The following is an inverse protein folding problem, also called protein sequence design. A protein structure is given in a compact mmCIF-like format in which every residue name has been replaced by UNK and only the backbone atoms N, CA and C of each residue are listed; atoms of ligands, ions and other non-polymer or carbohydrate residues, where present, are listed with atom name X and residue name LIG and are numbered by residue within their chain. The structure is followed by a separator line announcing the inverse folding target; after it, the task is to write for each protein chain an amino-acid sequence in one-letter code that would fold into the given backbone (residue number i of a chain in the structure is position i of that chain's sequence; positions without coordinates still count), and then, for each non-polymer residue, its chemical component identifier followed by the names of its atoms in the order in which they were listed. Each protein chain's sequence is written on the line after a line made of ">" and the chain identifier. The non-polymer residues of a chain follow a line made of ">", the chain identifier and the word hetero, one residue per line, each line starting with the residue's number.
data_IF_524043172476
#
_entry.id   IF_524043172476
#
_cell.length_a   1.000
_cell.length_b   1.000
_cell.length_c   1.000
_cell.angle_alpha   90.00
_cell.angle_beta   90.00
_cell.angle_gamma   90.00
#
_symmetry.space_group_name_H-M   'P 1'
#
loop_
_entity.id
_entity.type
_entity.pdbx_description
1 polymer ?
#
# COMPACT_ATOMS: atom_id res chain seq x y z
N UNK A 1 -24.27 -15.96 39.13
CA UNK A 1 -24.32 -15.49 37.50
C UNK A 1 -24.71 -13.56 37.95
N UNK A 2 -24.12 -12.93 37.78
CA UNK A 2 -24.29 -11.59 38.07
C UNK A 2 -23.61 -10.77 37.13
N UNK A 3 -24.28 -10.53 35.92
CA UNK A 3 -23.52 -9.60 35.05
C UNK A 3 -22.65 -8.78 34.87
N UNK A 4 -21.51 -8.55 34.11
CA UNK A 4 -20.96 -7.74 33.67
C UNK A 4 -21.47 -6.31 33.28
N UNK A 5 -21.45 -5.95 33.90
CA UNK A 5 -21.67 -3.86 33.10
C UNK A 5 -20.32 -3.78 32.51
N UNK A 6 -20.06 -3.63 30.90
CA UNK A 6 -19.40 -3.03 30.08
C UNK A 6 -20.28 -2.06 29.55
N UNK A 7 -19.13 -1.17 29.05
CA UNK A 7 -19.46 0.06 28.06
C UNK A 7 -19.56 1.27 28.65
N UNK A 8 -18.84 2.19 28.59
CA UNK A 8 -18.83 3.45 27.77
C UNK A 8 -17.34 4.12 27.99
N UNK A 9 -16.72 3.36 27.14
CA UNK A 9 -15.27 3.99 26.46
C UNK A 9 -15.75 4.45 25.04
N UNK A 10 -16.13 6.26 25.67
CA UNK A 10 -16.33 7.41 24.68
C UNK A 10 -14.87 7.35 23.97
N UNK A 11 -14.62 6.36 22.67
CA UNK A 11 -13.43 6.70 21.91
C UNK A 11 -13.89 8.24 21.15
N UNK A 12 -13.27 9.41 21.59
CA UNK A 12 -13.57 10.86 21.04
C UNK A 12 -12.43 10.10 19.43
N UNK A 13 -13.10 10.33 18.58
CA UNK A 13 -12.98 10.14 17.30
C UNK A 13 -12.17 11.35 16.84
N UNK A 14 -11.00 11.96 17.57
CA UNK A 14 -10.02 12.83 17.14
C UNK A 14 -9.24 12.31 15.92
N UNK A 15 -9.58 13.35 14.93
CA UNK A 15 -9.24 13.51 13.54
C UNK A 15 -7.67 12.66 13.58
N UNK A 16 -7.59 11.45 13.05
CA UNK A 16 -6.43 11.16 12.58
C UNK A 16 -5.56 11.91 11.35
N UNK A 17 -5.79 13.37 11.55
CA UNK A 17 -4.72 13.48 10.27
C UNK A 17 -3.31 13.51 10.48
N UNK A 18 -2.66 12.87 9.96
CA UNK A 18 -1.09 12.40 9.86
C UNK A 18 -0.66 13.29 8.96
N UNK A 19 0.06 15.00 9.00
CA UNK A 19 0.61 15.20 7.79
C UNK A 19 1.94 15.04 7.44
N UNK A 20 1.53 13.68 6.62
CA UNK A 20 2.74 13.22 5.64
C UNK A 20 3.86 14.31 5.26
N UNK A 21 4.63 14.93 5.64
CA UNK A 21 5.58 15.52 4.49
C UNK A 21 6.08 14.55 3.64
N UNK A 22 6.08 15.20 2.09
CA UNK A 22 6.51 14.53 0.84
C UNK A 22 8.16 14.37 0.96
N UNK A 23 8.26 13.03 0.90
CA UNK A 23 9.41 12.52 1.04
C UNK A 23 10.28 13.42 -0.19
N UNK A 24 11.38 13.72 -0.19
CA UNK A 24 11.97 13.98 -1.71
C UNK A 24 12.05 13.03 -2.38
N UNK A 25 11.97 13.15 -3.51
CA UNK A 25 12.02 11.62 -4.65
C UNK A 25 13.71 12.28 -4.97
N UNK A 26 14.40 10.51 -5.26
CA UNK A 26 15.80 11.08 -5.88
C UNK A 26 15.60 11.67 -6.92
N UNK A 27 16.62 12.63 -7.24
CA UNK A 27 16.71 13.62 -8.16
C UNK A 27 16.96 12.73 -9.19
N UNK A 28 16.60 12.62 -10.58
CA UNK A 28 16.66 12.15 -11.49
C UNK A 28 15.27 10.94 -11.93
N UNK A 29 14.37 10.00 -11.33
CA UNK A 29 13.91 9.69 -11.82
C UNK A 29 12.44 10.22 -12.16
N UNK A 30 11.43 9.70 -13.24
CA UNK A 30 10.22 10.54 -13.30
C UNK A 30 9.23 9.35 -12.89
N UNK A 31 7.59 9.49 -13.04
CA UNK A 31 7.36 8.31 -12.35
C UNK A 31 7.12 7.74 -13.79
N UNK A 32 7.38 7.96 -14.82
CA UNK A 32 7.09 7.28 -16.13
C UNK A 32 8.32 5.93 -16.12
N UNK A 33 9.57 6.07 -15.35
CA UNK A 33 10.03 5.15 -15.05
C UNK A 33 10.10 4.01 -14.08
N UNK A 34 9.19 3.57 -13.26
CA UNK A 34 8.73 2.89 -12.86
C UNK A 34 7.98 2.10 -13.64
N UNK A 35 8.57 0.69 -13.83
CA UNK A 35 7.96 -0.60 -14.37
C UNK A 35 7.63 -1.75 -13.87
N UNK A 36 8.07 -1.40 -12.70
CA UNK A 36 7.25 -2.82 -11.53
C UNK A 36 7.16 -2.11 -10.10
N UNK A 37 5.93 -3.19 -9.34
CA UNK A 37 5.77 -2.46 -8.31
C UNK A 37 5.39 -4.00 -7.32
N UNK A 38 5.83 -3.26 -6.07
CA UNK A 38 5.92 -4.29 -4.84
C UNK A 38 4.53 -4.35 -4.34
N UNK A 39 3.55 -5.22 -4.55
CA UNK A 39 2.16 -5.14 -2.97
C UNK A 39 2.63 -6.38 -1.82
N UNK A 40 2.55 -5.75 -0.64
CA UNK A 40 2.76 -6.41 0.30
C UNK A 40 1.14 -6.53 0.94
N UNK A 41 0.82 -7.77 0.96
CA UNK A 41 -0.73 -8.41 1.54
C UNK A 41 -0.70 -7.97 3.32
N UNK A 42 -1.48 -7.62 3.61
CA UNK A 42 -2.31 -7.16 5.06
C UNK A 42 -1.37 -5.63 5.39
N UNK A 43 -0.36 -5.37 4.68
CA UNK A 43 0.20 -4.27 4.84
C UNK A 43 0.31 -2.88 3.88
N UNK A 44 -0.49 -2.69 3.48
CA UNK A 44 -1.19 -1.62 2.42
C UNK A 44 -0.22 -0.16 1.89
N UNK A 45 0.70 0.11 3.17
CA UNK A 45 1.51 1.34 3.32
C UNK A 45 2.74 0.71 3.03
N UNK A 46 3.45 -0.41 3.12
CA UNK A 46 4.08 -1.00 2.51
C UNK A 46 4.72 -0.83 1.18
N UNK A 47 3.96 -0.84 -0.02
CA UNK A 47 3.84 -0.77 -1.08
C UNK A 47 4.94 -0.22 -2.04
N UNK A 48 6.08 -0.35 -2.93
CA UNK A 48 7.09 0.17 -3.36
C UNK A 48 7.14 0.06 -4.77
N UNK A 49 7.58 1.01 -5.49
CA UNK A 49 7.59 1.46 -7.24
C UNK A 49 9.36 1.05 -7.47
N UNK A 50 9.16 0.10 -8.69
CA UNK A 50 10.92 0.27 -8.91
C UNK A 50 11.24 0.44 -10.34
N UNK A 51 12.18 0.73 -10.56
CA UNK A 51 12.88 1.08 -12.33
C UNK A 51 13.51 0.12 -12.62
N UNK A 52 13.16 -0.50 -14.15
CA UNK A 52 13.79 -1.62 -14.23
C UNK A 52 15.17 -1.91 -14.31
N UNK A 53 16.24 -1.06 -14.32
CA UNK A 53 17.30 -1.64 -13.39
C UNK A 53 17.39 -2.37 -12.04
N UNK A 54 16.27 -2.01 -11.21
CA UNK A 54 16.73 -2.16 -10.00
C UNK A 54 15.38 -3.43 -9.73
N UNK A 55 15.22 -4.50 -11.44
CA UNK A 55 14.71 -5.67 -10.94
C UNK A 55 14.87 -6.12 -9.87
N UNK A 56 16.19 -6.89 -9.39
CA UNK A 56 16.97 -7.54 -8.46
C UNK A 56 16.63 -7.02 -7.49
N UNK A 57 16.52 -5.87 -6.58
CA UNK A 57 15.63 -5.09 -5.41
C UNK A 57 14.43 -5.40 -5.48
N UNK A 58 13.61 -5.36 -6.49
CA UNK A 58 12.32 -5.52 -6.16
C UNK A 58 11.84 -7.14 -5.78
N UNK A 59 12.43 -7.76 -6.67
CA UNK A 59 12.51 -9.13 -6.58
C UNK A 59 13.14 -9.83 -4.74
N UNK A 60 14.33 -9.16 -4.26
CA UNK A 60 14.74 -9.28 -2.67
C UNK A 60 13.73 -8.53 -1.79
N UNK A 61 13.11 -6.94 -2.37
CA UNK A 61 11.92 -6.31 -1.10
C UNK A 61 10.78 -7.46 -1.46
N UNK A 62 10.31 -8.22 -2.29
CA UNK A 62 8.89 -9.35 -2.83
C UNK A 62 9.17 -10.30 -1.64
N UNK A 63 10.35 -11.36 -1.49
CA UNK A 63 11.07 -12.22 -0.81
C UNK A 63 11.00 -11.93 0.29
N UNK A 64 11.78 -10.93 1.00
CA UNK A 64 11.88 -10.56 2.15
C UNK A 64 10.63 -9.76 2.73
N UNK A 65 9.44 -9.29 2.18
CA UNK A 65 8.29 -8.68 3.04
C UNK A 65 6.76 -9.83 2.68
N UNK A 66 7.17 -10.62 1.66
CA UNK A 66 6.08 -11.79 1.26
C UNK A 66 5.46 -10.84 0.70
N UNK A 67 5.81 -10.05 -0.07
CA UNK A 67 5.27 -9.40 -1.17
C UNK A 67 5.00 -10.29 -2.86
N UNK A 68 4.03 -9.11 -3.25
CA UNK A 68 4.28 -9.56 -4.72
C UNK A 68 4.50 -8.79 -5.74
N UNK A 69 4.90 -9.06 -6.82
CA UNK A 69 5.95 -8.72 -7.77
C UNK A 69 4.97 -8.32 -9.13
N UNK A 70 4.82 -7.03 -9.06
CA UNK A 70 3.44 -6.74 -10.40
C UNK A 70 4.31 -5.68 -11.71
N UNK A 71 4.17 -6.48 -12.98
CA UNK A 71 4.84 -5.42 -14.06
C UNK A 71 3.86 -4.23 -14.36
N UNK A 72 4.08 -2.67 -14.25
CA UNK A 72 3.40 -2.13 -14.66
C UNK A 72 3.29 -1.58 -16.60
N UNK A 73 2.64 -1.26 -16.84
CA UNK A 73 0.86 -1.12 -16.36
C UNK A 73 0.60 -1.87 -15.82
N UNK A 74 -0.66 -1.35 -14.74
CA UNK A 74 -2.01 -2.44 -14.60
C UNK A 74 -2.51 -2.82 -15.19
N UNK A 75 -3.04 -4.23 -15.42
CA UNK A 75 -4.26 -4.25 -16.31
C UNK A 75 -5.44 -3.47 -15.85
N UNK A 76 -6.38 -3.07 -16.58
CA UNK A 76 -7.12 -2.19 -16.25
C UNK A 76 -8.43 -3.06 -15.49
N UNK A 77 -8.94 -3.11 -14.04
CA UNK A 77 -9.80 -3.59 -13.60
C UNK A 77 -10.88 -4.02 -14.50
N UNK A 78 -11.40 -5.38 -14.51
CA UNK A 78 -12.75 -5.23 -15.16
C UNK A 78 -13.08 -4.62 -14.29
N UNK A 79 -14.39 -3.65 -14.99
CA UNK A 79 -15.38 -2.55 -14.68
C UNK A 79 -16.61 -3.61 -14.45
N UNK A 80 -16.81 -4.63 -14.21
CA UNK A 80 -17.30 -5.46 -13.57
C UNK A 80 -17.81 -5.65 -12.33
N UNK A 81 -17.06 -5.59 -12.11
CA UNK A 81 -16.73 -5.90 -9.93
C UNK A 81 -17.10 -4.67 -9.47
N UNK A 82 -18.17 -3.37 -9.83
CA UNK A 82 -18.75 -2.35 -8.98
C UNK A 82 -20.30 -3.21 -8.39
N UNK A 83 -20.46 -3.68 -7.66
CA UNK A 83 -22.01 -3.88 -7.54
C UNK A 83 -22.81 -3.15 -8.02
N UNK A 84 -24.01 -3.19 -8.45
CA UNK A 84 -24.79 -1.97 -8.38
C UNK A 84 -25.73 -1.69 -7.11
N UNK A 85 -25.77 -0.45 -6.63
CA UNK A 85 -26.08 -0.20 -5.64
C UNK A 85 -27.77 -0.42 -5.53
#
# INVERSE_FOLDING_TARGET
>A
MEEATIDAVSTDASSFSTRETPRRRPAGETVADFTMLVRVPGKPASFRAFTEPERGEAEQYAERTGGTLIELPLPLPDSAAVPPA
#
